data_IF_048646300204
#
_entry.id   IF_048646300204
#
_cell.length_a   1.000
_cell.length_b   1.000
_cell.length_c   1.000
_cell.angle_alpha   90.00
_cell.angle_beta   90.00
_cell.angle_gamma   90.00
#
_symmetry.space_group_name_H-M   'P 1'
#
loop_
_entity.id
_entity.type
_entity.pdbx_description
1 polymer ?
#
# COMPACT_ATOMS: atom_id res chain seq x y z
N UNK A 1 -12.89 15.03 34.69
CA UNK A 1 -12.25 16.13 33.67
C UNK A 1 -12.28 16.34 32.48
N UNK A 2 -11.50 17.22 31.98
CA UNK A 2 -10.59 18.49 32.39
C UNK A 2 -11.22 19.68 32.31
N UNK A 3 -11.83 20.83 32.87
CA UNK A 3 -11.81 20.95 33.98
C UNK A 3 -12.61 21.72 34.13
N UNK A 4 -13.77 20.88 35.53
CA UNK A 4 -14.71 21.49 36.27
C UNK A 4 -15.69 21.97 36.01
N UNK A 5 -16.46 21.56 34.84
CA UNK A 5 -17.93 22.00 34.77
C UNK A 5 -18.41 20.76 33.90
N UNK A 6 -18.61 19.85 34.68
CA UNK A 6 -19.25 18.42 34.01
C UNK A 6 -19.44 18.49 32.16
N UNK A 7 -20.84 18.37 31.88
CA UNK A 7 -21.51 17.96 30.34
C UNK A 7 -21.07 18.63 29.60
N UNK A 8 -20.96 20.48 30.38
CA UNK A 8 -21.11 21.57 29.28
C UNK A 8 -19.80 22.15 28.75
N UNK A 9 -18.49 22.11 29.08
CA UNK A 9 -17.61 22.78 29.05
C UNK A 9 -16.22 22.35 28.21
N UNK A 10 -16.15 20.74 28.06
CA UNK A 10 -15.34 20.33 27.62
C UNK A 10 -15.06 19.75 25.84
N UNK A 11 -14.67 20.55 25.27
CA UNK A 11 -14.71 20.34 23.37
C UNK A 11 -14.10 18.91 23.35
N UNK A 12 -13.86 18.40 24.10
CA UNK A 12 -13.63 16.64 24.10
C UNK A 12 -14.48 15.67 25.05
N UNK A 13 -15.36 14.89 23.70
CA UNK A 13 -16.35 14.26 24.33
C UNK A 13 -15.53 12.37 24.34
N UNK A 14 -16.39 11.69 25.17
CA UNK A 14 -15.99 10.23 24.77
C UNK A 14 -17.53 10.33 23.73
N UNK A 15 -17.46 9.10 22.47
CA UNK A 15 -18.39 8.72 22.13
C UNK A 15 -19.41 7.98 21.92
N UNK A 16 -20.27 7.03 21.98
CA UNK A 16 -21.60 5.87 22.29
C UNK A 16 -21.15 5.45 21.04
N UNK A 17 -21.50 4.34 21.03
CA UNK A 17 -21.51 3.49 19.30
C UNK A 17 -21.98 3.83 18.25
N UNK A 18 -23.19 4.85 18.85
CA UNK A 18 -23.96 5.25 18.25
C UNK A 18 -23.06 6.68 17.64
N UNK A 19 -22.58 7.31 17.80
CA UNK A 19 -21.32 8.26 17.67
C UNK A 19 -22.34 9.20 18.10
N UNK A 20 -22.53 9.45 19.12
CA UNK A 20 -23.36 10.49 19.93
C UNK A 20 -22.63 10.85 21.34
N UNK A 21 -22.76 11.96 21.80
CA UNK A 21 -21.95 12.60 22.71
C UNK A 21 -22.90 11.88 23.99
N UNK A 22 -21.51 11.01 24.80
CA UNK A 22 -21.77 10.35 25.74
C UNK A 22 -22.02 10.84 27.29
N UNK A 23 -22.43 11.21 28.19
CA UNK A 23 -23.09 11.37 29.18
C UNK A 23 -21.71 10.82 30.46
N UNK A 24 -21.45 11.61 31.38
CA UNK A 24 -20.51 11.48 32.77
C UNK A 24 -21.44 9.93 32.80
N UNK A 25 -22.04 9.48 33.32
CA UNK A 25 -23.17 8.13 34.02
C UNK A 25 -22.26 6.95 32.99
N UNK A 26 -23.15 7.01 31.36
CA UNK A 26 -22.43 6.32 30.01
C UNK A 26 -20.92 6.06 30.02
N UNK A 27 -20.23 7.05 30.19
CA UNK A 27 -19.11 7.06 30.46
C UNK A 27 -18.93 5.80 31.18
N UNK A 28 -18.32 6.24 32.75
CA UNK A 28 -18.69 4.40 33.89
C UNK A 28 -18.66 3.56 33.47
N UNK A 29 -20.30 3.65 32.94
CA UNK A 29 -20.86 2.07 32.33
C UNK A 29 -20.40 1.01 31.31
N UNK A 30 -19.26 2.56 29.96
CA UNK A 30 -18.62 1.89 29.14
C UNK A 30 -16.95 1.38 29.84
N UNK A 31 -16.65 2.33 30.56
CA UNK A 31 -15.36 1.93 31.50
C UNK A 31 -15.81 0.41 32.18
N UNK A 32 -16.52 0.40 32.73
CA UNK A 32 -17.24 -1.08 33.62
C UNK A 32 -16.67 -1.88 32.70
N UNK A 33 -17.89 -1.87 31.29
CA UNK A 33 -17.92 -3.01 30.33
C UNK A 33 -16.68 -3.21 29.60
N UNK A 34 -15.95 -2.20 28.90
CA UNK A 34 -14.74 -2.14 27.93
C UNK A 34 -13.08 -2.44 28.77
N UNK A 35 -13.25 -2.27 29.92
CA UNK A 35 -12.22 -2.17 30.48
C UNK A 35 -11.65 -3.68 30.41
N UNK A 36 -10.09 -3.65 29.89
CA UNK A 36 -9.68 -5.13 30.17
C UNK A 36 -8.30 -5.22 31.08
N UNK A 37 -8.62 -6.50 31.69
CA UNK A 37 -8.14 -7.07 32.71
C UNK A 37 -6.54 -7.20 32.54
N UNK A 38 -5.80 -6.85 33.35
CA UNK A 38 -4.35 -6.95 33.12
C UNK A 38 -4.09 -8.73 33.13
N UNK A 39 -3.23 -9.02 32.30
CA UNK A 39 -2.58 -8.54 31.13
C UNK A 39 -2.80 -7.84 29.94
N UNK A 40 -2.57 -7.11 29.41
CA UNK A 40 -3.79 -6.22 28.62
C UNK A 40 -3.32 -6.82 27.08
N UNK A 41 -4.34 -7.26 26.10
CA UNK A 41 -4.66 -8.31 24.88
C UNK A 41 -3.78 -7.35 24.23
N UNK A 42 -2.89 -7.58 23.29
CA UNK A 42 -2.12 -6.73 22.63
C UNK A 42 -2.52 -6.60 21.28
N UNK A 43 -3.26 -5.62 20.71
CA UNK A 43 -4.23 -5.28 19.79
C UNK A 43 -3.54 -5.99 18.06
N UNK A 44 -3.24 -6.79 18.05
CA UNK A 44 -2.95 -7.74 16.57
C UNK A 44 -2.87 -6.92 15.85
N UNK A 45 -1.93 -6.00 14.78
CA UNK A 45 -2.09 -5.30 14.09
C UNK A 45 -2.70 -6.19 12.57
N UNK A 46 -3.98 -5.97 12.18
CA UNK A 46 -4.50 -5.98 11.19
C UNK A 46 -3.17 -6.52 10.12
N UNK A 47 -3.06 -7.69 9.75
CA UNK A 47 -2.43 -8.52 8.88
C UNK A 47 -2.78 -7.57 7.12
N UNK A 48 -1.66 -6.75 7.21
CA UNK A 48 -1.58 -6.35 5.59
C UNK A 48 -1.48 -7.07 4.66
N UNK A 49 -2.70 -7.70 4.11
CA UNK A 49 -2.51 -8.34 2.87
C UNK A 49 -1.85 -8.42 2.23
N UNK A 50 -0.95 -9.39 2.07
CA UNK A 50 0.52 -9.48 1.18
C UNK A 50 -0.06 -9.07 -0.34
N UNK A 51 0.46 -7.70 -0.65
CA UNK A 51 -0.17 -7.46 -1.77
C UNK A 51 0.96 -8.19 -3.15
N UNK A 52 0.29 -7.99 -4.84
CA UNK A 52 0.97 -8.98 -4.94
C UNK A 52 2.46 -8.27 -5.12
N UNK A 53 2.85 -7.16 -4.57
CA UNK A 53 4.48 -6.71 -4.62
C UNK A 53 4.78 -6.40 -2.99
N UNK A 54 5.33 -7.41 -2.37
CA UNK A 54 5.78 -7.40 -1.37
C UNK A 54 6.97 -7.09 -1.01
N UNK A 55 6.45 -5.61 -0.14
CA UNK A 55 7.88 -4.49 0.81
C UNK A 55 7.97 -3.84 -1.00
N UNK A 56 7.59 -3.69 -1.56
CA UNK A 56 7.87 -2.86 -3.23
C UNK A 56 7.15 -1.31 -3.27
N UNK A 57 7.31 -0.59 -4.23
CA UNK A 57 6.69 0.64 -4.38
C UNK A 57 4.88 0.67 -4.01
N UNK A 58 4.48 1.67 -3.35
CA UNK A 58 3.15 1.41 -3.25
C UNK A 58 2.53 2.36 -4.19
N UNK A 59 2.54 2.84 -4.78
CA UNK A 59 2.20 2.96 -5.96
C UNK A 59 2.22 1.72 -7.21
N UNK A 60 2.81 0.50 -7.52
CA UNK A 60 3.09 -0.58 -7.80
C UNK A 60 1.87 -1.86 -6.94
N UNK A 61 1.61 -1.48 -6.06
CA UNK A 61 0.62 -2.14 -5.29
C UNK A 61 -0.85 -1.88 -5.43
N UNK A 62 -1.12 -0.58 -5.60
CA UNK A 62 -2.46 -0.22 -6.25
C UNK A 62 -2.55 0.15 -7.72
N UNK A 63 -1.46 -0.27 -8.59
CA UNK A 63 -1.62 -0.49 -9.64
C UNK A 63 -2.12 -2.10 -10.12
N UNK A 64 -1.09 -2.69 -9.35
CA UNK A 64 -1.42 -4.16 -9.11
C UNK A 64 -3.20 -4.68 -9.15
N UNK A 65 -3.35 -3.87 -8.42
CA UNK A 65 -5.06 -4.09 -8.16
C UNK A 65 -5.74 -3.65 -8.48
N UNK A 66 -5.71 -2.44 -8.93
CA UNK A 66 -6.89 -1.66 -9.73
C UNK A 66 -6.61 -1.94 -11.66
N UNK A 67 -5.87 -2.29 -12.19
CA UNK A 67 -4.69 -3.09 -13.35
C UNK A 67 -4.85 -1.55 -14.18
N UNK A 68 -3.54 -1.48 -15.38
CA UNK A 68 -3.02 -0.66 -16.06
C UNK A 68 -4.25 -0.36 -16.90
N UNK A 69 -4.39 0.97 -17.48
CA UNK A 69 -5.15 1.69 -18.60
C UNK A 69 -4.57 1.83 -19.95
N UNK A 70 -5.27 1.38 -20.99
CA UNK A 70 -4.49 1.42 -22.55
C UNK A 70 -3.35 2.41 -22.55
N UNK A 71 -1.90 2.29 -23.45
CA UNK A 71 -1.27 3.81 -23.97
C UNK A 71 -0.64 3.46 -22.34
N UNK A 72 -0.37 3.46 -20.96
CA UNK A 72 0.36 3.53 -19.96
C UNK A 72 0.85 1.72 -19.57
N UNK A 73 0.50 0.45 -20.00
CA UNK A 73 1.05 -0.93 -19.87
C UNK A 73 2.42 -0.81 -19.75
N UNK A 74 3.23 -0.26 -20.89
CA UNK A 74 4.40 -0.32 -21.05
C UNK A 74 5.10 0.31 -19.91
N UNK A 75 5.12 1.58 -19.53
CA UNK A 75 5.25 2.18 -18.57
C UNK A 75 4.99 1.23 -17.21
N UNK A 76 3.92 0.80 -16.92
CA UNK A 76 3.51 -0.43 -15.58
C UNK A 76 4.03 -1.30 -15.67
N UNK A 77 4.50 -1.79 -16.75
CA UNK A 77 5.34 -3.15 -17.08
C UNK A 77 6.97 -2.62 -16.73
N UNK A 78 7.81 -1.59 -17.19
CA UNK A 78 8.81 -1.49 -17.09
C UNK A 78 9.23 -1.00 -15.43
N UNK A 79 8.42 -0.67 -14.73
CA UNK A 79 8.17 -0.59 -13.26
C UNK A 79 8.45 -1.70 -12.44
N UNK A 80 7.44 -3.15 -12.90
CA UNK A 80 7.09 -4.14 -12.16
C UNK A 80 8.38 -4.93 -12.39
N UNK A 81 9.17 -5.25 -13.77
CA UNK A 81 9.86 -5.85 -14.31
C UNK A 81 11.79 -4.87 -13.52
N UNK A 82 11.40 -3.41 -13.37
CA UNK A 82 13.10 -3.15 -11.70
C UNK A 82 12.36 -3.62 -10.99
N UNK A 83 11.00 -3.46 -10.13
CA UNK A 83 10.62 -4.03 -8.72
C UNK A 83 11.44 -6.39 -8.89
N UNK A 84 10.54 -6.72 -9.63
CA UNK A 84 11.24 -8.12 -9.28
C UNK A 84 12.87 -8.10 -9.92
N UNK A 85 13.30 -7.48 -10.36
CA UNK A 85 14.72 -7.84 -11.21
C UNK A 85 15.85 -7.44 -9.65
N UNK A 86 15.27 -6.85 -8.88
CA UNK A 86 15.35 -6.34 -7.45
C UNK A 86 15.19 -7.03 -5.87
N UNK A 87 13.63 -8.16 -6.62
CA UNK A 87 12.72 -8.91 -5.14
C UNK A 87 13.39 -10.27 -5.54
N UNK A 88 13.65 -10.87 -6.81
CA UNK A 88 14.19 -11.50 -7.14
C UNK A 88 15.21 -12.00 -8.35
N UNK A 89 16.52 -11.54 -8.13
CA UNK A 89 17.36 -11.23 -9.51
C UNK A 89 17.44 -12.61 -10.15
N UNK A 90 17.07 -14.15 -9.83
CA UNK A 90 17.13 -15.28 -10.88
C UNK A 90 15.99 -15.55 -11.73
N UNK A 91 15.00 -15.23 -11.22
CA UNK A 91 13.97 -15.63 -12.16
C UNK A 91 13.08 -14.59 -12.54
N UNK A 92 13.68 -13.00 -12.31
CA UNK A 92 12.77 -11.78 -12.78
C UNK A 92 11.92 -11.88 -14.18
N UNK A 93 12.46 -12.09 -15.23
CA UNK A 93 12.35 -13.01 -16.42
C UNK A 93 10.83 -13.25 -16.48
N UNK A 94 10.67 -14.92 -15.64
CA UNK A 94 9.47 -15.18 -16.39
C UNK A 94 8.44 -14.47 -14.92
N UNK A 95 8.97 -14.19 -14.01
CA UNK A 95 7.94 -13.23 -13.21
C UNK A 95 7.12 -12.15 -14.33
N UNK A 96 8.04 -11.60 -14.63
CA UNK A 96 7.50 -10.43 -15.31
C UNK A 96 6.32 -10.89 -16.82
N UNK A 97 6.53 -12.16 -17.27
CA UNK A 97 5.56 -12.81 -17.77
C UNK A 97 4.57 -13.05 -17.48
N UNK A 98 4.75 -13.75 -16.02
CA UNK A 98 3.48 -14.11 -15.42
C UNK A 98 2.64 -12.35 -14.93
N UNK A 99 3.32 -12.03 -14.44
CA UNK A 99 2.61 -10.84 -14.39
C UNK A 99 2.08 -9.76 -15.37
N UNK A 100 3.00 -9.94 -16.11
CA UNK A 100 2.12 -9.05 -17.43
C UNK A 100 0.60 -9.98 -18.08
N UNK A 101 0.91 -10.99 -17.77
CA UNK A 101 -0.51 -12.08 -17.66
C UNK A 101 -1.82 -11.97 -16.96
N UNK A 102 -1.42 -11.22 -15.25
CA UNK A 102 -2.04 -11.65 -14.25
C UNK A 102 -2.58 -10.11 -14.42
N UNK A 103 -1.76 -9.34 -14.52
CA UNK A 103 -2.08 -7.73 -14.09
C UNK A 103 -2.51 -7.00 -15.36
N UNK A 104 -1.94 -7.19 -16.43
CA UNK A 104 -2.18 -6.46 -17.59
C UNK A 104 -3.44 -6.65 -18.78
N UNK A 105 -4.39 -6.10 -18.76
CA UNK A 105 -5.27 -6.33 -19.55
C UNK A 105 -5.66 -5.57 -20.49
N UNK A 106 -5.51 -5.49 -22.07
CA UNK A 106 -4.93 -6.50 -22.89
C UNK A 106 -3.40 -6.70 -22.07
N UNK A 107 -2.78 -8.24 -21.90
CA UNK A 107 -1.58 -7.88 -21.99
C UNK A 107 -0.75 -7.68 -23.21
N UNK A 108 0.68 -7.35 -22.55
CA UNK A 108 1.76 -6.73 -23.72
C UNK A 108 1.52 -8.07 -24.91
N UNK A 109 2.15 -7.89 -25.96
CA UNK A 109 2.80 -8.61 -26.75
C UNK A 109 4.05 -8.96 -26.86
N UNK A 110 4.50 -10.11 -26.73
CA UNK A 110 5.65 -11.19 -26.78
C UNK A 110 6.85 -10.55 -27.04
N UNK A 111 6.79 -9.31 -28.30
CA UNK A 111 7.74 -8.22 -28.92
C UNK A 111 7.92 -7.28 -28.03
N UNK A 112 7.26 -6.79 -27.06
CA UNK A 112 7.30 -5.39 -26.49
C UNK A 112 8.06 -6.01 -25.26
N UNK A 113 7.39 -7.11 -24.50
CA UNK A 113 7.70 -7.44 -23.12
C UNK A 113 8.98 -8.26 -23.14
N UNK A 114 9.85 -8.97 -24.46
CA UNK A 114 11.40 -8.78 -24.63
C UNK A 114 12.10 -7.83 -24.67
N UNK A 115 11.45 -6.77 -25.56
CA UNK A 115 12.14 -5.95 -25.64
C UNK A 115 12.45 -4.74 -23.72
N UNK A 116 11.12 -4.88 -23.22
CA UNK A 116 11.52 -4.45 -21.86
C UNK A 116 12.60 -5.60 -21.12
N UNK A 117 12.15 -6.78 -21.20
CA UNK A 117 13.25 -7.34 -20.65
C UNK A 117 14.75 -7.19 -20.86
N UNK A 118 15.22 -6.88 -22.49
CA UNK A 118 16.52 -6.57 -22.96
C UNK A 118 17.03 -5.12 -22.10
N UNK A 119 16.16 -4.39 -22.20
CA UNK A 119 16.22 -3.53 -21.66
C UNK A 119 17.16 -2.89 -19.86
N UNK A 120 16.38 -3.91 -19.18
CA UNK A 120 16.36 -3.96 -17.62
C UNK A 120 17.73 -4.79 -17.71
N UNK A 121 18.46 -5.79 -19.14
CA UNK A 121 19.53 -6.51 -18.66
C UNK A 121 21.09 -5.91 -18.92
N UNK A 122 20.42 -4.73 -19.62
CA UNK A 122 21.86 -3.98 -20.40
C UNK A 122 22.40 -2.92 -19.25
N UNK A 123 21.06 -2.20 -18.59
CA UNK A 123 21.59 -1.80 -17.46
C UNK A 123 20.15 -1.31 -16.19
N UNK A 124 21.21 -1.19 -15.43
CA UNK A 124 19.92 -0.59 -14.14
C UNK A 124 19.42 0.59 -14.36
N UNK A 125 18.14 1.02 -14.18
CA UNK A 125 17.52 1.81 -14.24
C UNK A 125 16.73 2.42 -12.76
N UNK A 126 15.75 3.44 -12.83
CA UNK A 126 15.49 3.55 -12.11
C UNK A 126 13.72 3.76 -11.92
N UNK A 127 12.77 3.74 -11.01
CA UNK A 127 11.36 3.89 -11.05
C UNK A 127 11.11 5.36 -12.04
N UNK A 128 10.62 4.46 -13.12
CA UNK A 128 9.44 6.29 -13.87
C UNK A 128 8.47 6.72 -13.23
N UNK A 129 9.02 7.10 -11.78
CA UNK A 129 7.50 8.06 -10.95
C UNK A 129 7.42 9.47 -11.54
N UNK A 130 7.18 9.75 -12.55
CA UNK A 130 6.93 10.67 -13.25
C UNK A 130 5.61 10.52 -13.87
N UNK A 131 6.25 9.31 -14.78
CA UNK A 131 5.32 8.80 -16.04
C UNK A 131 3.79 8.03 -15.95
N UNK A 132 2.99 8.36 -16.55
CA UNK A 132 1.56 7.55 -16.13
C UNK A 132 2.00 5.93 -16.40
N UNK A 133 1.25 5.16 -15.98
CA UNK A 133 0.12 5.98 -14.85
C UNK A 133 0.58 5.84 -13.41
N UNK A 134 2.13 5.68 -13.19
CA UNK A 134 2.60 5.77 -11.73
C UNK A 134 2.75 6.80 -10.82
N UNK A 135 2.86 8.46 -11.75
CA UNK A 135 2.42 9.44 -11.08
C UNK A 135 1.58 9.53 -10.37
N UNK A 136 0.01 9.42 -10.90
CA UNK A 136 -1.17 9.10 -10.09
C UNK A 136 -1.56 8.48 -8.70
N UNK A 137 -0.31 7.33 -8.54
CA UNK A 137 -0.08 6.67 -7.45
C UNK A 137 1.04 7.24 -6.33
N UNK A 138 1.80 7.73 -6.98
CA UNK A 138 3.24 7.54 -6.45
C UNK A 138 2.91 8.57 -5.05
N UNK A 139 3.25 7.76 -3.80
CA UNK A 139 3.62 8.58 -2.94
C UNK A 139 5.45 8.31 -2.43
N UNK A 140 5.89 9.40 -2.86
CA UNK A 140 7.56 8.70 -2.32
C UNK A 140 8.13 8.95 -1.47
N UNK A 141 7.63 9.87 -0.24
CA UNK A 141 7.89 9.47 1.25
C UNK A 141 7.43 7.82 1.43
N UNK A 142 6.19 7.66 1.12
CA UNK A 142 6.29 5.98 1.82
C UNK A 142 7.32 4.85 0.80
N UNK A 143 7.57 5.44 -0.29
CA UNK A 143 8.16 4.29 -1.10
C UNK A 143 9.63 4.81 -0.73
N UNK A 144 10.08 5.69 -0.02
CA UNK A 144 11.63 5.33 0.62
C UNK A 144 12.02 4.83 1.27
N UNK A 145 10.65 4.43 2.85
CA UNK A 145 10.65 3.39 3.45
C UNK A 145 10.34 2.24 2.87
N UNK A 146 10.26 1.55 2.04
CA UNK A 146 10.12 0.18 1.27
C UNK A 146 11.55 0.04 1.03
N UNK A 147 11.84 -1.76 1.04
CA UNK A 147 12.82 -2.19 0.55
C UNK A 147 13.15 -2.12 -0.62
N UNK A 148 12.59 -2.15 -1.49
CA UNK A 148 12.64 -2.10 -3.04
C UNK A 148 11.90 -0.82 -3.49
N UNK A 149 11.68 0.05 -2.54
CA UNK A 149 11.52 1.62 -3.07
C UNK A 149 12.40 2.24 -4.08
N UNK A 150 12.20 3.69 -4.10
CA UNK A 150 13.07 4.88 -4.59
C UNK A 150 14.11 5.15 -3.64
N UNK A 151 15.65 4.85 -4.42
CA UNK A 151 16.99 5.27 -3.60
C UNK A 151 17.46 3.94 -2.62
N UNK A 152 16.87 2.80 -3.02
CA UNK A 152 17.45 1.53 -2.12
C UNK A 152 17.74 0.99 -3.66
#
# INVERSE_FOLDING_TARGET
MPYFGGDNTTSRYAFTEIGEKATLEQFYQMYDEKVQSLPLKEIKPIEKTSGPIKDGPPCLQTLCSQGFPEGTRNNGLFNIALYLKRANPSDWQDKVMEYNQKYLKPPLGVKELQQIIATHEKKEYFYKCKDAPINSFCNSSLCRTRKFGVGT
#
